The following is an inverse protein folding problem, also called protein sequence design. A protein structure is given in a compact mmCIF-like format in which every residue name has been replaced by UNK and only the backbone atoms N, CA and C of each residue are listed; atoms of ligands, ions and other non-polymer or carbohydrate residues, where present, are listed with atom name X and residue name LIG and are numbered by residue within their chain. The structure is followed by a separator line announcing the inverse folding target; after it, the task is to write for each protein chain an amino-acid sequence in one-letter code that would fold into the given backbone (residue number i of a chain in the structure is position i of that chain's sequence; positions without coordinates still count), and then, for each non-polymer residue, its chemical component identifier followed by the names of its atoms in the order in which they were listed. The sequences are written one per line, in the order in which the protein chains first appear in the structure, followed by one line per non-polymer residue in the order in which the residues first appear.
data_IF_927547044617
#
_entry.id   IF_927547044617
#
_cell.length_a   1.000
_cell.length_b   1.000
_cell.length_c   1.000
_cell.angle_alpha   90.00
_cell.angle_beta   90.00
_cell.angle_gamma   90.00
#
_symmetry.space_group_name_H-M   'P 1'
#
loop_
_entity.id
_entity.type
_entity.pdbx_description
1 polymer ?
#
# COMPACT_ATOMS: atom_id res chain seq x y z
N UNK A 1 -3.58 66.82 21.63
CA UNK A 1 -4.81 66.45 20.46
C UNK A 1 -3.63 66.08 19.24
N UNK A 2 -2.46 67.30 18.70
CA UNK A 2 -2.03 67.24 17.67
C UNK A 2 -1.26 65.75 17.79
N UNK A 3 -0.42 65.91 19.16
CA UNK A 3 0.66 64.81 19.10
C UNK A 3 0.12 63.28 19.38
N UNK A 4 -0.92 63.45 20.11
CA UNK A 4 -1.74 61.61 20.10
C UNK A 4 -2.50 61.61 19.08
N UNK A 5 -2.56 62.09 17.93
CA UNK A 5 -3.32 61.71 16.50
C UNK A 5 -1.78 61.16 15.83
N UNK A 6 -0.62 61.61 15.79
CA UNK A 6 0.65 61.57 15.43
C UNK A 6 1.23 60.28 16.20
N UNK A 7 0.99 59.99 17.10
CA UNK A 7 1.38 58.67 17.96
C UNK A 7 0.56 57.77 17.18
N UNK A 8 -1.20 58.03 17.02
CA UNK A 8 -1.92 56.94 16.74
C UNK A 8 -1.28 56.74 14.87
N UNK A 9 -0.97 57.79 14.32
CA UNK A 9 -0.41 57.05 13.02
C UNK A 9 0.56 56.43 12.48
N UNK A 10 1.77 56.96 14.02
CA UNK A 10 2.47 55.68 14.08
C UNK A 10 2.58 54.43 14.39
N UNK A 11 1.77 54.12 15.66
CA UNK A 11 1.03 53.10 16.01
C UNK A 11 0.20 52.35 14.33
N UNK A 12 -0.61 52.68 13.92
CA UNK A 12 -1.51 52.29 12.85
C UNK A 12 -0.48 52.07 11.57
N UNK A 13 0.76 52.53 11.49
CA UNK A 13 1.92 52.14 10.36
C UNK A 13 2.61 50.80 10.95
N UNK A 14 3.20 50.99 11.94
CA UNK A 14 3.72 49.72 12.60
C UNK A 14 2.66 48.13 12.45
N UNK A 15 1.57 48.56 12.79
CA UNK A 15 0.35 47.59 12.46
C UNK A 15 -0.13 47.46 11.15
N UNK A 16 0.28 47.77 10.38
CA UNK A 16 0.37 47.57 8.42
C UNK A 16 1.27 46.94 8.11
N UNK A 17 2.21 47.06 9.06
CA UNK A 17 3.88 46.30 8.87
C UNK A 17 3.36 44.41 9.07
N UNK A 18 3.01 44.99 10.70
CA UNK A 18 2.93 43.86 11.37
C UNK A 18 2.07 42.57 10.72
N UNK A 19 1.02 43.61 9.76
CA UNK A 19 -0.44 42.24 9.16
C UNK A 19 0.39 42.01 7.83
N UNK A 20 1.36 42.83 7.63
CA UNK A 20 1.89 42.39 6.17
C UNK A 20 3.17 41.00 6.23
N UNK A 21 3.34 41.18 7.14
CA UNK A 21 4.48 40.02 7.96
C UNK A 21 3.42 38.83 8.04
N UNK A 22 2.33 39.16 8.96
CA UNK A 22 1.46 37.70 8.94
C UNK A 22 0.38 37.41 7.94
N UNK A 23 0.81 38.19 7.58
CA UNK A 23 -0.14 37.78 5.59
C UNK A 23 0.94 36.92 5.32
N UNK A 24 2.62 36.96 5.11
CA UNK A 24 3.45 36.40 4.27
C UNK A 24 3.70 34.80 4.87
N UNK A 25 3.86 35.38 6.32
CA UNK A 25 3.75 33.70 6.86
C UNK A 25 2.48 32.46 7.11
N UNK A 26 1.26 33.48 7.12
CA UNK A 26 0.34 32.74 7.04
C UNK A 26 0.41 32.10 5.39
N UNK A 27 0.70 32.50 4.19
CA UNK A 27 1.00 32.26 3.29
C UNK A 27 1.70 30.73 2.94
N UNK A 28 2.98 30.97 3.82
CA UNK A 28 3.77 29.93 3.78
C UNK A 28 3.39 28.57 4.82
N UNK A 29 3.03 29.39 5.83
CA UNK A 29 1.67 27.68 6.86
C UNK A 29 1.29 27.10 6.05
N UNK A 30 0.28 28.08 4.87
CA UNK A 30 -1.15 26.86 4.57
C UNK A 30 -0.27 26.36 3.23
N UNK A 31 0.73 27.09 2.20
CA UNK A 31 1.43 25.86 1.48
C UNK A 31 1.79 24.98 2.37
N UNK A 32 2.80 24.64 2.98
CA UNK A 32 3.62 23.70 3.79
C UNK A 32 2.05 23.25 4.20
N UNK A 33 1.18 23.18 4.56
CA UNK A 33 0.10 22.47 5.14
C UNK A 33 -0.92 21.39 4.18
N UNK A 34 -0.53 22.31 3.16
CA UNK A 34 -1.47 21.28 1.89
C UNK A 34 -0.14 20.76 1.17
N UNK A 35 0.61 20.50 1.20
CA UNK A 35 1.81 19.73 0.76
C UNK A 35 2.05 18.65 1.46
N UNK A 36 1.72 18.92 2.99
CA UNK A 36 1.85 18.08 3.69
C UNK A 36 0.47 16.73 3.62
N UNK A 37 -0.53 17.43 3.56
CA UNK A 37 -1.69 16.83 3.27
C UNK A 37 -1.79 15.92 2.11
N UNK A 38 -1.47 16.41 1.14
CA UNK A 38 -1.18 15.78 -0.63
C UNK A 38 -0.11 14.39 -0.10
N UNK A 39 0.95 14.66 0.20
CA UNK A 39 1.68 13.15 0.77
C UNK A 39 0.91 12.45 1.60
N UNK A 40 -0.05 12.84 2.31
CA UNK A 40 -0.49 11.59 3.39
C UNK A 40 -1.53 11.40 2.58
N UNK A 41 -2.20 11.86 1.69
CA UNK A 41 -3.04 11.20 0.39
C UNK A 41 -2.79 10.46 -0.05
N UNK A 42 -1.72 10.43 -0.99
CA UNK A 42 -0.67 9.78 -1.48
C UNK A 42 -0.05 8.29 -0.61
N UNK A 43 0.56 8.57 0.33
CA UNK A 43 0.10 7.26 1.87
C UNK A 43 -0.84 6.80 1.60
N UNK A 44 -1.72 7.33 1.99
CA UNK A 44 -3.11 6.55 2.68
C UNK A 44 -3.76 6.15 1.11
N UNK A 45 -3.30 6.28 -0.50
CA UNK A 45 -4.40 5.59 -1.37
C UNK A 45 -2.96 4.94 -1.38
N UNK A 46 -1.88 4.41 -1.37
CA UNK A 46 -1.08 3.23 -1.21
C UNK A 46 -1.12 2.03 -0.33
N UNK A 47 -1.62 2.02 0.58
CA UNK A 47 -1.52 1.42 1.68
C UNK A 47 -3.25 0.17 1.79
N UNK A 48 -4.36 0.98 1.51
CA UNK A 48 -5.65 0.25 1.64
C UNK A 48 -6.24 -0.61 0.83
N UNK A 49 -5.38 -0.82 -0.47
CA UNK A 49 -5.40 -2.34 -1.51
C UNK A 49 -4.44 -3.41 -1.11
N UNK A 50 -3.68 -3.40 -0.20
CA UNK A 50 -2.93 -4.13 0.43
C UNK A 50 -3.29 -5.72 1.24
N UNK A 51 -4.45 -5.39 2.00
CA UNK A 51 -4.55 -6.18 3.07
C UNK A 51 -5.48 -6.36 1.98
N UNK A 52 -6.42 -6.50 1.48
CA UNK A 52 -7.64 -7.15 1.09
C UNK A 52 -6.62 -7.95 0.01
N UNK A 53 -6.13 -7.32 -1.00
CA UNK A 53 -5.14 -8.24 -2.07
C UNK A 53 -3.95 -9.16 -1.56
N UNK A 54 -3.55 -9.17 -0.33
CA UNK A 54 -3.03 -10.17 0.22
C UNK A 54 -3.88 -11.44 1.11
N UNK A 55 -4.95 -11.02 1.34
CA UNK A 55 -6.08 -11.44 2.11
C UNK A 55 -6.60 -13.10 0.66
N UNK A 56 -6.83 -12.20 -0.21
CA UNK A 56 -6.94 -12.61 -1.42
C UNK A 56 -5.99 -14.07 -2.08
N UNK A 57 -5.14 -13.56 -2.11
CA UNK A 57 -3.52 -13.99 -2.14
C UNK A 57 -3.32 -15.75 -1.71
N UNK A 58 -3.77 -15.24 0.07
CA UNK A 58 -3.49 -16.17 0.10
C UNK A 58 -4.43 -17.20 0.38
N UNK A 59 -5.79 -16.58 0.04
CA UNK A 59 -6.61 -17.89 0.23
C UNK A 59 -6.49 -18.03 -1.39
N UNK A 60 -6.09 -17.88 -2.41
CA UNK A 60 -5.64 -18.44 -3.38
C UNK A 60 -4.61 -19.52 -3.88
N UNK A 61 -3.51 -19.01 -2.59
CA UNK A 61 -2.73 -20.28 -2.14
C UNK A 61 -3.21 -21.43 -1.06
N UNK A 62 -3.70 -21.41 -0.66
CA UNK A 62 -4.51 -22.33 0.47
C UNK A 62 -5.08 -23.29 0.09
N UNK A 63 -6.23 -22.32 -1.63
CA UNK A 63 -6.93 -23.33 -2.13
C UNK A 63 -5.59 -24.38 -3.38
N UNK A 64 -4.94 -23.89 -3.40
CA UNK A 64 -3.76 -24.36 -4.31
C UNK A 64 -3.40 -25.58 -3.19
N UNK A 65 -3.19 -25.48 -2.34
CA UNK A 65 -2.33 -26.44 -0.89
C UNK A 65 -3.57 -27.30 -1.15
N UNK A 66 -4.50 -26.94 -0.72
CA UNK A 66 -6.03 -28.35 -0.56
C UNK A 66 -5.72 -29.24 -2.24
N UNK A 67 -5.80 -28.66 -3.22
CA UNK A 67 -5.52 -29.03 -4.39
C UNK A 67 -4.60 -30.23 -4.56
N UNK A 68 -3.69 -29.38 -4.23
CA UNK A 68 -2.21 -30.45 -4.11
C UNK A 68 -2.65 -31.95 -3.00
N UNK A 69 -3.08 -31.64 -2.09
CA UNK A 69 -2.96 -32.08 -0.46
C UNK A 69 -4.23 -33.59 -1.41
N UNK A 70 -5.33 -33.39 -1.94
CA UNK A 70 -6.19 -34.10 -2.48
C UNK A 70 -5.50 -34.99 -3.97
N UNK A 71 -4.87 -34.09 -4.43
CA UNK A 71 -3.56 -35.14 -5.42
C UNK A 71 -2.59 -36.19 -5.02
N UNK A 72 -1.89 -35.74 -3.48
CA UNK A 72 -1.52 -36.49 -2.80
C UNK A 72 -1.92 -37.90 -2.13
N UNK A 73 -3.12 -37.65 -1.63
CA UNK A 73 -3.61 -39.39 -1.27
C UNK A 73 -3.72 -40.01 -2.54
N UNK A 74 -4.16 -39.97 -3.64
CA UNK A 74 -4.32 -40.17 -4.38
C UNK A 74 -3.50 -40.86 -5.12
N UNK A 75 -1.98 -40.62 -5.13
CA UNK A 75 -0.09 -41.56 -4.96
C UNK A 75 -0.33 -42.31 -3.70
N UNK A 76 -0.90 -42.25 -3.03
CA UNK A 76 -0.56 -42.77 -2.23
C UNK A 76 -0.95 -44.28 -2.07
N UNK A 77 -0.24 -45.44 -1.82
CA UNK A 77 -0.74 -47.29 -2.17
C UNK A 77 -1.55 -47.05 -0.91
N UNK A 78 -1.38 -46.95 0.64
CA UNK A 78 -1.97 -46.95 1.24
C UNK A 78 -3.30 -46.27 1.49
N UNK A 79 -3.60 -45.27 0.85
CA UNK A 79 -4.46 -44.82 0.17
C UNK A 79 -5.23 -45.70 -0.29
N UNK A 80 -4.96 -46.51 -1.10
CA UNK A 80 -5.63 -47.25 -2.39
C UNK A 80 -6.89 -47.86 -1.91
N UNK A 81 -6.88 -48.82 -0.85
CA UNK A 81 -7.82 -49.38 -0.10
C UNK A 81 -9.19 -49.58 0.54
N UNK A 82 -9.45 -47.85 1.03
CA UNK A 82 -10.05 -47.22 1.98
C UNK A 82 -10.48 -45.89 1.10
N UNK A 83 -9.59 -45.18 -0.08
CA UNK A 83 -10.65 -44.05 -0.18
C UNK A 83 -10.84 -43.79 -1.25
N UNK A 84 -12.39 -43.63 -1.48
CA UNK A 84 -13.22 -42.87 -2.58
C UNK A 84 -12.69 -42.42 -3.66
N UNK A 85 -11.60 -41.86 -3.26
CA UNK A 85 -10.63 -41.10 -4.60
C UNK A 85 -9.88 -41.68 -5.62
N UNK A 86 -9.83 -43.05 -5.10
CA UNK A 86 -8.90 -44.06 -6.48
C UNK A 86 -9.05 -43.71 -7.81
N UNK A 87 -8.61 -43.18 -8.36
CA UNK A 87 -8.87 -43.08 -10.21
C UNK A 87 -7.92 -43.97 -10.96
N UNK A 88 -8.03 -44.53 -11.87
CA UNK A 88 -7.23 -45.09 -12.91
C UNK A 88 -6.28 -44.38 -13.21
N UNK A 89 -5.32 -44.97 -13.64
CA UNK A 89 -3.37 -44.17 -13.83
C UNK A 89 -3.96 -43.29 -15.20
N UNK A 90 -5.00 -43.68 -16.22
CA UNK A 90 -5.02 -42.61 -17.16
C UNK A 90 -5.28 -41.36 -16.77
N UNK A 91 -6.72 -40.92 -15.57
CA UNK A 91 -7.03 -40.68 -14.95
C UNK A 91 -6.00 -39.41 -13.98
N UNK A 92 -5.37 -40.34 -13.16
CA UNK A 92 -4.30 -40.03 -12.51
C UNK A 92 -3.13 -38.82 -13.01
N UNK A 93 -2.93 -39.36 -14.70
CA UNK A 93 -1.78 -38.55 -15.41
C UNK A 93 -2.45 -37.36 -15.82
N UNK A 94 -3.88 -37.79 -16.14
CA UNK A 94 -4.27 -36.24 -16.84
C UNK A 94 -4.54 -35.25 -15.25
N UNK A 95 -4.88 -35.47 -14.19
CA UNK A 95 -4.96 -34.85 -13.42
C UNK A 95 -3.03 -34.63 -13.07
N UNK A 96 -2.27 -35.08 -12.87
CA UNK A 96 -1.02 -34.49 -12.86
C UNK A 96 -0.33 -33.52 -13.52
N UNK A 97 -1.19 -34.04 -15.12
CA UNK A 97 -0.48 -32.40 -15.91
C UNK A 97 -1.61 -31.29 -15.48
N UNK A 98 -2.82 -31.74 -15.83
CA UNK A 98 -3.74 -30.15 -15.21
C UNK A 98 -3.13 -29.84 -13.92
N UNK A 99 -2.45 -30.41 -12.92
CA UNK A 99 -2.15 -29.65 -11.44
C UNK A 99 -1.02 -28.83 -12.40
N UNK A 100 0.26 -29.67 -13.21
CA UNK A 100 1.11 -28.67 -13.04
C UNK A 100 1.33 -28.02 -13.72
N UNK A 101 0.02 -27.41 -14.84
CA UNK A 101 -0.09 -26.59 -15.41
C UNK A 101 -1.00 -25.43 -14.94
N UNK A 102 -1.94 -25.71 -13.22
CA UNK A 102 -2.41 -24.85 -12.86
C UNK A 102 -0.95 -24.31 -11.05
N UNK A 103 -0.33 -25.25 -11.48
CA UNK A 103 1.01 -24.59 -9.94
C UNK A 103 2.02 -24.16 -11.52
N UNK A 104 2.21 -24.21 -12.37
CA UNK A 104 3.01 -22.93 -13.04
C UNK A 104 2.42 -21.88 -13.30
N UNK A 105 0.80 -21.82 -13.19
CA UNK A 105 0.19 -20.70 -13.48
C UNK A 105 0.18 -19.90 -12.20
N UNK A 106 -0.16 -20.91 -10.55
CA UNK A 106 0.32 -20.06 -9.57
C UNK A 106 1.51 -19.40 -9.35
N UNK A 107 2.16 -20.15 -9.44
CA UNK A 107 3.66 -19.33 -9.93
C UNK A 107 4.14 -18.19 -10.17
N UNK A 108 3.21 -18.38 -11.74
CA UNK A 108 3.52 -16.68 -11.96
C UNK A 108 2.59 -15.90 -11.45
N UNK A 109 1.36 -16.17 -11.10
CA UNK A 109 0.85 -14.84 -10.37
C UNK A 109 1.22 -14.33 -9.45
N UNK A 110 2.39 -15.60 -8.51
CA UNK A 110 2.86 -15.24 -7.09
C UNK A 110 3.47 -14.26 -7.61
N UNK A 111 4.62 -14.84 -8.05
CA UNK A 111 5.85 -13.57 -8.83
C UNK A 111 5.74 -12.33 -8.96
N UNK A 112 4.16 -12.38 -10.09
CA UNK A 112 3.97 -11.17 -10.51
C UNK A 112 3.45 -9.79 -9.45
N UNK A 113 2.71 -10.73 -8.43
CA UNK A 113 2.25 -10.16 -6.97
C UNK A 113 3.42 -10.06 -5.79
N UNK A 114 4.13 -10.49 -5.35
CA UNK A 114 5.64 -9.87 -5.05
C UNK A 114 5.83 -9.25 -5.48
N UNK A 115 6.55 -8.90 -7.19
CA UNK A 115 7.12 -7.67 -7.56
C UNK A 115 5.96 -6.60 -7.57
N UNK A 116 4.90 -6.82 -8.05
CA UNK A 116 4.07 -4.96 -7.82
C UNK A 116 4.02 -4.72 -6.08
N UNK A 117 3.64 -5.96 -4.86
CA UNK A 117 3.78 -5.64 -3.44
C UNK A 117 5.47 -4.64 -3.29
N UNK A 118 6.34 -5.09 -3.85
CA UNK A 118 7.53 -4.83 -3.63
C UNK A 118 7.63 -3.32 -4.53
N UNK A 119 6.96 -2.98 -5.43
CA UNK A 119 7.03 -1.97 -5.56
C UNK A 119 5.92 -0.40 -5.26
N UNK A 120 5.28 -0.71 -4.53
CA UNK A 120 3.48 -0.24 -3.79
C UNK A 120 4.62 -0.13 -2.84
N UNK A 121 5.66 -0.82 -1.79
CA UNK A 121 6.06 -0.55 -0.62
C UNK A 121 7.50 0.31 -0.96
N UNK A 122 8.09 -0.13 -2.16
CA UNK A 122 8.84 1.20 -2.37
C UNK A 122 8.62 2.43 -2.57
N UNK A 123 7.44 2.81 -3.28
CA UNK A 123 6.65 4.24 -3.32
C UNK A 123 6.65 4.55 -1.79
N UNK A 124 5.62 3.74 -1.21
CA UNK A 124 5.24 4.28 0.24
C UNK A 124 6.50 4.17 0.84
N UNK A 125 7.51 3.86 0.90
CA UNK A 125 9.32 4.26 1.46
C UNK A 125 9.62 5.44 1.10
N UNK A 126 9.41 6.09 -0.15
CA UNK A 126 9.64 7.20 -0.74
C UNK A 126 8.82 8.48 -0.81
N UNK A 127 7.35 7.84 -0.22
CA UNK A 127 6.82 8.72 0.09
C UNK A 127 6.82 9.48 1.93
N UNK A 128 7.32 8.70 2.57
CA UNK A 128 7.75 8.64 4.04
C UNK A 128 8.88 9.13 3.96
N UNK A 129 10.21 9.10 3.08
CA UNK A 129 11.13 9.87 3.22
C UNK A 129 10.91 11.46 2.68
N UNK A 130 9.88 11.77 1.66
CA UNK A 130 9.68 13.10 1.35
C UNK A 130 8.86 13.15 2.66
N UNK A 131 8.00 13.05 3.12
CA UNK A 131 7.26 13.60 4.30
C UNK A 131 8.37 13.99 5.58
N UNK A 132 8.93 13.57 5.68
CA UNK A 132 9.97 13.91 6.57
C UNK A 132 10.75 14.76 6.29
N UNK A 133 11.35 14.88 5.06
CA UNK A 133 11.85 16.38 4.58
C UNK A 133 10.69 17.20 4.98
N UNK A 134 10.06 17.59 4.15
CA UNK A 134 8.64 18.33 4.65
C UNK A 134 9.01 18.93 6.21
N UNK A 135 8.71 17.57 6.89
CA UNK A 135 8.61 17.95 8.84
C UNK A 135 10.25 19.09 9.02
N UNK A 136 11.26 18.51 8.32
CA UNK A 136 12.50 19.22 8.38
C UNK A 136 12.61 20.49 8.52
N UNK A 137 11.66 20.89 7.24
CA UNK A 137 11.57 22.42 6.67
C UNK A 137 10.68 23.00 7.81
N UNK A 138 10.10 22.69 8.47
CA UNK A 138 9.18 23.41 9.49
C UNK A 138 9.60 23.83 10.65
N UNK A 139 10.91 23.29 11.26
CA UNK A 139 11.96 23.71 12.08
C UNK A 139 13.03 24.60 11.42
#
# INVERSE_FOLDING_TARGET
MTEERERFRKENALWRDDHAQWLDELSVWLHQTNRLVAILHLMERTLPDHSARLDQHIAGIDKHEQLITRYECGLDERCLESCDRHVSMVEQRAAHTELGQQHAKMKRQHLSFRKRYQQDMQEFRRLTSQLIKELELLD
#
